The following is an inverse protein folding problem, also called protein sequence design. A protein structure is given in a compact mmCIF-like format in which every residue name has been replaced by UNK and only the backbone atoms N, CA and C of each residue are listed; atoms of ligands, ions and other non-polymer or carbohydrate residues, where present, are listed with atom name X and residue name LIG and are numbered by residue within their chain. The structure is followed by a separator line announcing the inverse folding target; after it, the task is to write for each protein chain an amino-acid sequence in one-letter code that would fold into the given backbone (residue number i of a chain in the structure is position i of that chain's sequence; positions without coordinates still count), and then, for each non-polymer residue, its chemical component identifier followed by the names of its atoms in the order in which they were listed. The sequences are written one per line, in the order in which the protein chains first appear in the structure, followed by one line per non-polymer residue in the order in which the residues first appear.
data_IF_028926701224
#
_entry.id   IF_028926701224
#
_cell.length_a   1.000
_cell.length_b   1.000
_cell.length_c   1.000
_cell.angle_alpha   90.00
_cell.angle_beta   90.00
_cell.angle_gamma   90.00
#
_symmetry.space_group_name_H-M   'P 1'
#
loop_
_entity.id
_entity.type
_entity.pdbx_description
1 polymer ?
#
# COMPACT_ATOMS: atom_id res chain seq x y z
N UNK A 1 25.25 -57.03 39.53
CA UNK A 1 25.81 -57.10 38.22
C UNK A 1 24.78 -57.94 37.08
N UNK A 2 24.46 -58.88 36.68
CA UNK A 2 23.20 -58.96 35.49
C UNK A 2 21.81 -58.21 35.36
N UNK A 3 21.40 -57.79 36.71
CA UNK A 3 20.49 -56.76 36.55
C UNK A 3 21.06 -55.29 36.61
N UNK A 4 21.96 -54.95 37.01
CA UNK A 4 22.73 -53.76 36.27
C UNK A 4 22.76 -53.48 35.02
N UNK A 5 23.59 -54.59 34.41
CA UNK A 5 24.03 -54.95 32.76
C UNK A 5 22.66 -54.85 31.94
N UNK A 6 21.48 -55.15 32.87
CA UNK A 6 20.14 -55.43 32.00
C UNK A 6 19.76 -53.74 31.87
N UNK A 7 20.05 -53.20 33.37
CA UNK A 7 19.39 -51.87 33.16
C UNK A 7 19.90 -50.76 32.65
N UNK A 8 21.47 -50.80 32.77
CA UNK A 8 22.61 -50.29 31.45
C UNK A 8 22.12 -50.16 29.80
N UNK A 9 22.39 -51.37 30.25
CA UNK A 9 21.87 -51.63 28.44
C UNK A 9 20.64 -51.05 27.83
N UNK A 10 18.75 -51.32 28.93
CA UNK A 10 18.32 -50.19 28.79
C UNK A 10 18.06 -48.94 28.76
N UNK A 11 19.06 -48.19 29.51
CA UNK A 11 19.43 -47.28 29.55
C UNK A 11 20.04 -46.56 28.05
N UNK A 12 20.80 -47.02 27.76
CA UNK A 12 21.62 -46.85 26.60
C UNK A 12 21.27 -47.29 25.60
N UNK A 13 19.44 -47.43 25.30
CA UNK A 13 18.71 -48.44 24.43
C UNK A 13 19.78 -49.21 23.21
N UNK A 14 20.61 -50.12 24.28
CA UNK A 14 21.13 -50.77 23.72
C UNK A 14 21.17 -52.64 23.78
N UNK A 15 21.25 -53.27 22.15
CA UNK A 15 20.90 -54.59 22.12
C UNK A 15 21.56 -55.61 22.25
N UNK A 16 22.11 -56.72 23.00
CA UNK A 16 23.21 -58.00 23.16
C UNK A 16 23.60 -58.17 21.85
N UNK A 17 24.58 -57.41 21.60
CA UNK A 17 25.47 -57.92 20.27
C UNK A 17 26.62 -58.71 20.22
N UNK A 18 27.14 -58.94 21.73
CA UNK A 18 28.03 -60.15 21.38
C UNK A 18 27.25 -61.46 21.90
N UNK A 19 28.27 -62.45 21.66
CA UNK A 19 27.90 -64.05 22.31
C UNK A 19 27.77 -64.27 23.43
N UNK A 20 28.67 -62.86 24.50
CA UNK A 20 28.35 -63.39 25.94
C UNK A 20 27.41 -62.29 26.47
N UNK A 21 27.12 -61.29 25.78
CA UNK A 21 26.02 -60.62 26.12
C UNK A 21 24.38 -61.18 26.33
N UNK A 22 24.47 -61.90 24.87
CA UNK A 22 23.06 -62.73 24.78
C UNK A 22 23.02 -63.71 25.78
N UNK A 23 24.16 -64.49 26.08
CA UNK A 23 24.33 -65.40 27.28
C UNK A 23 23.61 -65.05 28.55
N UNK A 24 24.41 -63.86 28.74
CA UNK A 24 24.05 -63.06 30.27
C UNK A 24 22.30 -62.47 30.16
N UNK A 25 21.63 -62.09 29.15
CA UNK A 25 20.76 -61.25 28.91
C UNK A 25 19.65 -62.12 28.41
N UNK A 26 19.73 -63.38 27.90
CA UNK A 26 18.96 -64.56 27.03
C UNK A 26 18.98 -65.54 27.76
N UNK A 27 19.67 -66.25 28.43
CA UNK A 27 19.74 -67.62 28.49
C UNK A 27 19.16 -67.77 30.11
N UNK A 28 19.05 -69.04 30.39
CA UNK A 28 18.15 -69.37 31.85
C UNK A 28 19.83 -68.82 33.10
N UNK A 29 19.37 -68.50 33.87
CA UNK A 29 20.01 -67.95 35.10
C UNK A 29 21.48 -69.07 35.53
N UNK A 30 20.34 -70.69 35.18
CA UNK A 30 20.59 -72.15 36.39
C UNK A 30 21.90 -72.29 35.04
N UNK A 31 21.85 -72.39 33.88
CA UNK A 31 23.04 -72.61 32.97
C UNK A 31 24.12 -71.52 32.38
N UNK A 32 24.18 -70.38 33.29
CA UNK A 32 25.39 -69.41 33.03
C UNK A 32 26.71 -70.14 33.84
N UNK A 33 27.75 -70.53 33.46
CA UNK A 33 28.77 -70.82 34.26
C UNK A 33 29.38 -70.15 34.96
N UNK A 34 29.44 -69.87 36.12
CA UNK A 34 29.95 -69.40 36.93
C UNK A 34 31.19 -69.65 37.57
N UNK A 35 32.41 -69.23 36.22
CA UNK A 35 33.72 -69.71 36.67
C UNK A 35 34.07 -68.15 36.54
N UNK A 36 35.27 -68.60 37.52
CA UNK A 36 36.26 -67.27 37.51
C UNK A 36 36.09 -65.70 36.47
N UNK A 37 36.86 -66.26 35.10
CA UNK A 37 36.76 -66.05 34.03
C UNK A 37 35.74 -65.20 33.44
N UNK A 38 34.06 -65.94 33.80
CA UNK A 38 33.09 -65.57 33.54
C UNK A 38 33.20 -64.64 34.77
N UNK A 39 33.03 -64.59 35.66
CA UNK A 39 32.29 -63.97 36.71
C UNK A 39 33.77 -62.06 36.28
N UNK A 40 34.79 -62.21 35.98
CA UNK A 40 35.98 -60.80 35.73
C UNK A 40 35.08 -60.63 34.19
N UNK A 41 34.80 -61.15 33.66
CA UNK A 41 34.26 -60.39 32.36
C UNK A 41 32.55 -60.07 32.76
N UNK A 42 31.94 -60.43 33.72
CA UNK A 42 31.04 -59.85 34.26
C UNK A 42 30.87 -58.34 34.45
N UNK A 43 31.97 -58.16 35.09
CA UNK A 43 32.64 -56.88 36.02
C UNK A 43 33.09 -56.20 35.06
N UNK A 44 33.79 -56.69 33.86
CA UNK A 44 33.98 -55.97 33.04
C UNK A 44 33.25 -55.11 31.90
N UNK A 45 32.80 -56.12 31.55
CA UNK A 45 31.14 -55.82 30.61
C UNK A 45 30.59 -54.11 31.55
N UNK A 46 29.97 -54.73 33.10
CA UNK A 46 29.60 -53.51 33.74
C UNK A 46 30.13 -52.19 33.84
N UNK A 47 31.79 -52.31 33.87
CA UNK A 47 32.11 -51.42 34.01
C UNK A 47 32.13 -50.77 32.80
N UNK A 48 32.51 -51.23 31.58
CA UNK A 48 32.32 -50.44 30.10
C UNK A 48 31.03 -49.67 29.69
N UNK A 49 29.86 -50.48 30.31
CA UNK A 49 28.54 -50.19 30.19
C UNK A 49 28.15 -48.55 30.69
N UNK A 50 28.97 -49.03 32.16
CA UNK A 50 28.78 -47.65 33.26
C UNK A 50 29.97 -46.20 32.49
N UNK A 51 31.17 -46.73 32.12
CA UNK A 51 31.98 -45.71 31.69
C UNK A 51 31.01 -45.19 30.28
N UNK A 52 30.42 -45.69 29.45
CA UNK A 52 29.49 -45.21 28.55
C UNK A 52 28.56 -44.80 28.69
N UNK A 53 27.86 -44.70 29.41
CA UNK A 53 26.48 -44.61 30.32
C UNK A 53 27.39 -43.00 30.63
N UNK A 54 27.98 -42.84 31.46
CA UNK A 54 28.18 -41.56 31.84
C UNK A 54 29.40 -40.67 31.07
N UNK A 55 29.67 -40.97 29.89
CA UNK A 55 30.03 -40.44 28.37
C UNK A 55 28.84 -39.90 28.56
N UNK A 56 28.09 -40.45 27.68
CA UNK A 56 26.57 -40.51 26.94
C UNK A 56 25.95 -39.16 28.25
N UNK A 57 26.03 -39.16 29.16
CA UNK A 57 25.25 -38.39 30.34
C UNK A 57 26.23 -37.05 29.93
N UNK A 58 26.91 -37.15 30.13
CA UNK A 58 28.10 -35.96 30.17
C UNK A 58 27.59 -35.05 29.03
N UNK A 59 27.83 -36.06 28.12
CA UNK A 59 27.69 -34.92 26.73
C UNK A 59 26.27 -34.86 26.29
N UNK A 60 24.75 -35.18 26.89
CA UNK A 60 23.77 -34.80 26.86
C UNK A 60 23.52 -33.42 27.97
N UNK A 61 24.30 -33.79 28.83
CA UNK A 61 24.35 -32.47 30.20
C UNK A 61 24.90 -31.39 29.38
N UNK A 62 26.60 -31.36 28.26
CA UNK A 62 26.70 -30.29 28.23
C UNK A 62 25.30 -29.45 26.47
N UNK A 63 25.06 -30.41 26.25
CA UNK A 63 24.32 -29.99 25.12
C UNK A 63 22.49 -29.41 25.91
N UNK A 64 22.63 -29.86 26.57
CA UNK A 64 21.03 -29.69 27.43
C UNK A 64 21.49 -27.58 28.01
N UNK A 65 22.55 -27.78 28.57
CA UNK A 65 23.00 -26.16 28.53
C UNK A 65 22.74 -25.00 27.50
N UNK A 66 23.00 -25.39 26.31
CA UNK A 66 22.51 -24.85 25.09
C UNK A 66 21.41 -24.57 25.20
N UNK A 67 20.75 -26.15 25.02
CA UNK A 67 19.12 -25.99 24.64
C UNK A 67 18.34 -25.46 25.41
N UNK A 68 18.81 -25.22 26.62
CA UNK A 68 17.86 -24.65 27.98
C UNK A 68 18.02 -22.96 27.25
N UNK A 69 19.13 -22.63 27.10
CA UNK A 69 19.43 -21.12 26.52
C UNK A 69 18.85 -20.95 25.06
N UNK A 70 18.69 -21.49 24.37
CA UNK A 70 18.18 -21.72 22.76
C UNK A 70 16.65 -21.59 23.09
N UNK A 71 15.76 -21.80 24.36
CA UNK A 71 14.62 -21.87 25.19
C UNK A 71 13.96 -21.14 25.15
N UNK A 72 14.69 -20.56 26.33
CA UNK A 72 14.42 -19.53 26.73
C UNK A 72 15.22 -18.05 25.56
N UNK A 73 15.68 -17.86 25.07
CA UNK A 73 15.76 -16.87 23.49
C UNK A 73 14.74 -17.01 22.40
N UNK A 74 14.12 -18.45 22.01
CA UNK A 74 13.38 -18.30 21.47
C UNK A 74 11.94 -18.52 21.99
N UNK A 75 12.34 -18.18 23.36
CA UNK A 75 10.68 -18.23 24.00
C UNK A 75 10.22 -19.73 23.60
N UNK A 76 10.69 -21.22 23.49
CA UNK A 76 9.76 -21.91 23.30
C UNK A 76 8.89 -22.37 24.26
N UNK A 77 7.57 -22.84 24.22
CA UNK A 77 6.59 -22.94 25.32
C UNK A 77 6.24 -24.07 26.28
N UNK A 78 6.41 -24.41 27.75
CA UNK A 78 6.27 -24.75 28.48
C UNK A 78 6.24 -26.23 27.99
N UNK A 79 5.13 -26.10 27.28
CA UNK A 79 4.57 -27.71 27.05
C UNK A 79 5.36 -28.28 26.36
N UNK A 80 5.67 -27.70 25.22
CA UNK A 80 6.86 -28.33 24.66
C UNK A 80 8.35 -29.37 24.76
N UNK A 81 8.69 -28.00 25.83
CA UNK A 81 10.08 -28.48 26.54
C UNK A 81 9.55 -29.56 27.64
N UNK A 82 8.69 -29.64 28.55
CA UNK A 82 8.36 -30.85 29.48
C UNK A 82 8.02 -32.24 28.41
N UNK A 83 7.27 -31.80 27.22
CA UNK A 83 7.42 -33.23 26.80
C UNK A 83 8.42 -34.04 26.23
N UNK A 84 9.71 -32.57 26.08
CA UNK A 84 11.08 -33.29 25.15
C UNK A 84 11.87 -33.64 26.81
N UNK A 85 11.61 -33.18 27.69
CA UNK A 85 12.24 -33.97 28.70
C UNK A 85 11.79 -34.90 29.82
N UNK A 86 10.60 -35.14 29.38
CA UNK A 86 9.54 -36.52 29.51
C UNK A 86 10.28 -37.72 28.96
N UNK A 87 10.53 -37.37 27.72
CA UNK A 87 10.58 -38.56 26.67
C UNK A 87 12.07 -38.99 26.39
N UNK A 88 13.02 -38.18 26.21
CA UNK A 88 14.30 -37.77 25.32
C UNK A 88 15.62 -37.50 25.79
N UNK A 89 15.52 -37.22 27.08
CA UNK A 89 16.26 -36.04 28.06
C UNK A 89 17.74 -37.17 28.18
N UNK A 90 17.62 -38.26 28.03
CA UNK A 90 18.80 -39.29 28.38
C UNK A 90 19.62 -39.87 26.60
N UNK A 91 18.66 -39.36 25.59
CA UNK A 91 19.17 -40.11 24.72
C UNK A 91 20.09 -38.87 24.03
N UNK A 92 21.05 -39.18 23.89
CA UNK A 92 22.07 -38.71 23.05
C UNK A 92 21.63 -37.83 21.39
N UNK A 93 20.86 -39.34 21.28
CA UNK A 93 20.51 -38.55 19.48
C UNK A 93 19.54 -37.56 19.45
N UNK A 94 18.28 -37.85 20.49
CA UNK A 94 17.20 -36.88 21.04
C UNK A 94 18.09 -35.37 21.05
N UNK A 95 19.06 -35.24 22.06
CA UNK A 95 19.32 -34.56 22.99
C UNK A 95 20.01 -33.56 21.08
N UNK A 96 21.00 -34.20 20.54
CA UNK A 96 21.84 -33.66 19.38
C UNK A 96 20.18 -33.04 17.87
N UNK A 97 19.11 -33.87 17.88
CA UNK A 97 18.35 -33.63 17.66
C UNK A 97 17.01 -32.70 17.63
N UNK A 98 16.87 -32.34 18.74
CA UNK A 98 16.52 -31.18 19.82
C UNK A 98 17.56 -29.63 18.93
N UNK A 99 18.65 -30.11 19.80
CA UNK A 99 19.94 -28.55 19.38
C UNK A 99 19.66 -28.61 17.72
N UNK A 100 19.64 -29.30 16.78
CA UNK A 100 19.68 -29.44 15.48
C UNK A 100 17.98 -28.71 15.29
N UNK A 101 17.02 -28.48 15.59
CA UNK A 101 15.75 -28.11 15.77
C UNK A 101 15.92 -26.92 16.14
N UNK A 102 16.57 -26.46 17.26
CA UNK A 102 16.25 -24.90 17.58
C UNK A 102 17.38 -24.29 16.66
N UNK A 103 18.04 -24.64 16.28
CA UNK A 103 19.31 -23.63 15.83
C UNK A 103 18.49 -23.60 14.09
N UNK A 104 17.52 -24.46 13.76
CA UNK A 104 17.01 -24.00 12.37
C UNK A 104 15.63 -23.55 12.91
N UNK A 105 15.06 -23.03 13.94
CA UNK A 105 14.03 -22.17 14.43
C UNK A 105 14.51 -20.65 14.28
N UNK A 106 15.84 -21.07 14.91
CA UNK A 106 16.79 -19.25 15.18
C UNK A 106 17.11 -18.73 14.03
N UNK A 107 16.84 -19.86 12.97
CA UNK A 107 17.49 -19.66 11.77
C UNK A 107 16.16 -18.69 10.96
N UNK A 108 15.13 -19.55 10.86
CA UNK A 108 13.34 -19.30 10.45
C UNK A 108 13.19 -18.09 11.02
N UNK A 109 13.64 -17.92 12.38
CA UNK A 109 13.26 -16.83 13.35
C UNK A 109 13.71 -15.26 12.50
N UNK A 110 15.29 -15.59 12.32
CA UNK A 110 16.25 -14.37 11.63
C UNK A 110 15.67 -14.40 10.38
N UNK A 111 15.16 -15.16 9.37
CA UNK A 111 14.78 -14.94 8.10
C UNK A 111 13.80 -14.36 8.07
N UNK A 112 12.76 -14.46 8.79
CA UNK A 112 11.45 -14.21 8.53
C UNK A 112 11.47 -12.44 9.24
N UNK A 113 12.16 -12.32 10.20
CA UNK A 113 12.39 -10.84 10.86
C UNK A 113 13.63 -9.74 9.39
N UNK A 114 14.45 -10.65 9.22
CA UNK A 114 15.43 -10.19 8.10
C UNK A 114 14.47 -9.94 6.42
N UNK A 115 13.52 -10.64 6.38
CA UNK A 115 12.40 -10.21 4.81
C UNK A 115 11.73 -9.54 5.20
N UNK A 116 11.07 -9.32 6.45
CA UNK A 116 10.55 -8.29 6.82
C UNK A 116 11.14 -6.88 6.77
N UNK A 117 12.94 -6.39 7.64
CA UNK A 117 13.14 -5.29 6.82
C UNK A 117 13.12 -5.46 6.10
N UNK A 118 13.41 -6.19 4.80
CA UNK A 118 13.74 -5.98 3.61
C UNK A 118 11.97 -5.40 3.07
N UNK A 119 10.99 -5.81 3.23
CA UNK A 119 10.17 -5.22 2.71
C UNK A 119 10.13 -3.78 2.85
N UNK A 120 10.46 -3.48 4.06
CA UNK A 120 10.38 -1.72 4.26
C UNK A 120 11.39 -1.28 3.37
N UNK A 121 12.86 -1.74 3.35
CA UNK A 121 13.65 -1.09 3.09
C UNK A 121 13.26 -1.13 1.61
N UNK A 122 12.46 -1.90 0.55
CA UNK A 122 12.17 -1.54 -0.64
C UNK A 122 11.08 -0.45 -0.79
N UNK A 123 9.94 -0.67 0.62
CA UNK A 123 9.30 0.44 0.34
C UNK A 123 9.74 2.32 0.51
N UNK A 124 10.93 1.86 1.38
CA UNK A 124 12.03 3.43 1.86
C UNK A 124 12.61 3.81 0.58
N UNK A 125 13.44 2.74 -0.10
CA UNK A 125 14.29 2.87 -1.75
C UNK A 125 12.47 3.22 -2.57
N UNK A 126 11.77 2.97 -3.04
CA UNK A 126 10.28 4.06 -3.42
C UNK A 126 9.94 5.38 -3.27
N UNK A 127 9.88 5.35 -1.73
CA UNK A 127 9.44 6.89 -1.39
C UNK A 127 10.52 7.69 -1.90
N UNK A 128 11.82 7.02 -1.20
CA UNK A 128 12.91 8.15 -1.46
C UNK A 128 13.70 8.13 -2.71
N UNK A 129 12.97 7.33 -4.19
CA UNK A 129 13.23 7.50 -5.54
C UNK A 129 14.75 6.57 -5.61
N UNK A 130 14.73 5.60 -4.58
CA UNK A 130 16.41 4.89 -5.22
C UNK A 130 16.59 4.18 -6.33
N UNK A 131 17.27 4.56 -7.16
CA UNK A 131 17.71 3.83 -8.43
C UNK A 131 17.95 2.35 -8.42
N UNK A 132 18.03 1.55 -9.35
CA UNK A 132 18.59 0.04 -8.98
C UNK A 132 19.50 0.22 -9.07
N UNK A 133 21.12 1.13 -9.17
CA UNK A 133 22.14 0.45 -8.88
C UNK A 133 22.69 1.42 -7.48
N UNK A 134 21.40 1.99 -6.91
CA UNK A 134 21.66 2.14 -5.26
C UNK A 134 21.36 1.07 -4.48
N UNK A 135 20.49 0.40 -5.07
CA UNK A 135 19.23 -0.42 -4.49
C UNK A 135 20.42 -2.15 -4.50
N UNK A 136 21.30 -2.17 -5.40
CA UNK A 136 22.12 -3.07 -5.45
C UNK A 136 23.64 -2.97 -4.93
N UNK A 137 23.61 -1.73 -4.77
CA UNK A 137 25.13 -0.85 -3.65
C UNK A 137 24.63 -1.73 -2.79
N UNK A 138 23.81 -2.08 -1.85
CA UNK A 138 23.02 -2.93 -0.59
C UNK A 138 23.14 -4.04 -0.75
N UNK A 139 24.50 -4.58 -0.92
CA UNK A 139 24.60 -6.31 -1.20
C UNK A 139 24.50 -7.01 -0.36
N UNK A 140 23.99 -7.13 0.88
CA UNK A 140 23.71 -7.69 2.15
C UNK A 140 21.81 -7.78 1.69
N UNK A 141 21.30 -7.20 1.25
CA UNK A 141 20.26 -7.44 0.99
C UNK A 141 19.85 -8.81 0.00
N UNK A 142 20.46 -9.08 -1.05
CA UNK A 142 20.46 -10.35 -1.71
C UNK A 142 20.72 -11.50 -1.02
N UNK A 143 21.68 -11.26 -0.21
CA UNK A 143 22.38 -12.60 0.72
C UNK A 143 21.10 -13.77 0.88
N UNK A 144 21.20 -14.92 1.17
CA UNK A 144 20.34 -15.57 1.85
C UNK A 144 20.74 -16.47 3.08
N UNK A 145 21.67 -16.25 3.16
CA UNK A 145 22.50 -16.63 4.32
C UNK A 145 22.45 -16.23 5.93
N UNK A 146 21.14 -16.29 6.40
CA UNK A 146 20.42 -15.72 7.34
C UNK A 146 20.95 -16.27 8.50
N UNK A 147 22.56 -15.23 9.20
CA UNK A 147 23.28 -14.91 9.82
C UNK A 147 23.00 -13.95 10.84
N UNK A 148 23.33 -13.58 12.41
CA UNK A 148 22.83 -12.78 13.48
C UNK A 148 23.71 -11.22 12.70
N UNK A 149 24.85 -11.58 11.84
CA UNK A 149 25.61 -10.73 11.22
C UNK A 149 24.32 -9.79 10.05
N UNK A 150 24.17 -10.51 9.16
CA UNK A 150 23.18 -10.43 8.63
C UNK A 150 21.74 -9.18 8.70
N UNK A 151 21.50 -10.03 9.87
CA UNK A 151 20.53 -9.11 10.21
C UNK A 151 20.93 -7.88 10.90
N UNK A 152 21.75 -7.79 11.68
CA UNK A 152 22.22 -6.28 12.06
C UNK A 152 22.57 -5.46 10.91
N UNK A 153 22.95 -5.88 9.95
CA UNK A 153 23.34 -4.98 8.68
C UNK A 153 22.30 -4.69 8.12
N UNK A 154 21.46 -4.99 8.16
CA UNK A 154 19.34 -4.69 7.83
C UNK A 154 18.59 -3.98 8.71
N UNK A 155 18.76 -4.24 10.18
CA UNK A 155 18.81 -3.37 11.36
C UNK A 155 19.47 -1.81 11.40
N UNK A 156 20.67 -1.96 10.81
CA UNK A 156 21.71 -0.89 10.85
C UNK A 156 20.87 -0.04 9.18
N UNK A 157 20.92 -0.83 7.94
CA UNK A 157 20.26 0.05 6.83
C UNK A 157 19.22 0.71 6.91
N UNK A 158 17.99 0.00 7.38
CA UNK A 158 16.51 0.89 8.00
C UNK A 158 16.86 1.49 8.33
N UNK A 159 17.32 2.17 9.73
CA UNK A 159 17.53 3.33 10.58
C UNK A 159 18.36 3.86 9.66
N UNK A 160 19.02 3.76 9.19
CA UNK A 160 19.97 4.57 7.98
C UNK A 160 18.70 5.59 6.87
N UNK A 161 18.17 4.52 6.59
CA UNK A 161 16.99 5.08 5.19
C UNK A 161 16.00 5.94 6.28
N UNK A 162 15.61 5.56 7.26
CA UNK A 162 14.46 6.03 7.87
C UNK A 162 14.78 7.67 8.35
N UNK A 163 15.96 7.41 8.81
CA UNK A 163 16.65 8.93 8.86
C UNK A 163 16.85 9.81 7.67
N UNK A 164 17.55 8.92 6.66
CA UNK A 164 17.28 9.83 5.33
C UNK A 164 16.05 10.68 4.88
N UNK A 165 15.83 9.17 4.97
CA UNK A 165 13.65 10.16 4.92
C UNK A 165 12.92 11.16 5.21
N UNK A 166 13.42 11.31 6.52
CA UNK A 166 12.46 12.27 7.69
C UNK A 166 13.59 13.46 7.45
N UNK A 167 15.04 13.19 7.39
CA UNK A 167 15.55 14.55 7.00
C UNK A 167 15.04 15.21 5.68
N UNK A 168 14.84 14.65 4.68
CA UNK A 168 14.46 15.03 3.41
C UNK A 168 12.66 14.98 2.98
N UNK A 169 12.65 14.69 4.37
CA UNK A 169 10.69 14.15 4.10
C UNK A 169 9.90 15.40 2.93
N UNK A 170 10.30 16.50 3.56
CA UNK A 170 9.62 17.46 2.45
C UNK A 170 9.41 17.98 1.15
N UNK A 171 10.90 17.26 0.42
CA UNK A 171 11.55 16.85 -0.96
C UNK A 171 10.76 15.94 -1.46
N UNK A 172 10.92 14.88 -0.74
CA UNK A 172 10.25 13.51 -1.26
C UNK A 172 8.71 13.66 -1.41
N UNK A 173 8.10 14.20 -0.23
CA UNK A 173 6.72 14.56 -0.53
C UNK A 173 6.11 15.26 -1.10
N UNK A 174 7.04 16.66 -1.51
CA UNK A 174 6.79 17.44 -2.40
C UNK A 174 6.50 16.91 -3.91
N UNK A 175 7.57 15.87 -4.39
CA UNK A 175 7.58 15.42 -5.57
C UNK A 175 6.31 14.71 -5.48
N UNK A 176 5.83 13.78 -4.70
CA UNK A 176 4.37 13.10 -4.80
C UNK A 176 3.43 13.84 -5.21
N UNK A 177 3.09 14.65 -4.24
CA UNK A 177 2.49 15.91 -4.70
C UNK A 177 2.05 16.37 -5.63
N UNK A 178 3.48 16.91 -6.65
CA UNK A 178 3.40 17.49 -7.86
C UNK A 178 2.59 16.36 -8.52
N UNK A 179 3.42 14.88 -8.81
CA UNK A 179 3.00 13.65 -9.76
C UNK A 179 1.77 13.84 -9.52
N UNK A 180 0.77 13.75 -8.17
CA UNK A 180 -0.51 13.54 -8.02
C UNK A 180 -1.57 14.72 -8.59
N UNK A 181 -0.81 15.96 -8.69
CA UNK A 181 -1.52 16.74 -9.06
C UNK A 181 -1.41 17.23 -10.06
N UNK A 182 -0.27 17.09 -11.12
CA UNK A 182 -0.32 16.53 -12.60
C UNK A 182 -1.18 15.69 -13.27
N UNK A 183 -0.88 14.32 -12.47
CA UNK A 183 -2.31 13.47 -12.75
C UNK A 183 -3.73 13.58 -12.65
N UNK A 184 -4.02 14.20 -11.45
CA UNK A 184 -4.84 14.83 -12.04
C UNK A 184 -5.62 15.77 -12.37
N UNK A 185 -4.65 17.02 -12.85
CA UNK A 185 -4.42 17.88 -13.92
C UNK A 185 -4.85 17.26 -15.60
N UNK A 186 -4.40 16.35 -15.71
CA UNK A 186 -4.11 15.60 -16.84
C UNK A 186 -6.03 14.79 -17.12
N UNK A 187 -6.31 14.41 -16.03
CA UNK A 187 -7.65 13.91 -15.97
C UNK A 187 -8.83 15.05 -15.81
N UNK A 188 -8.64 15.86 -15.39
CA UNK A 188 -9.46 17.34 -15.79
C UNK A 188 -9.07 17.47 -17.09
N UNK A 189 -8.38 17.75 -17.85
CA UNK A 189 -8.10 17.72 -19.68
C UNK A 189 -8.63 17.05 -20.21
N UNK A 190 -8.64 15.72 -19.53
CA UNK A 190 -9.24 14.48 -20.29
C UNK A 190 -11.05 14.98 -20.32
N UNK A 191 -10.91 14.95 -19.03
CA UNK A 191 -12.88 14.89 -18.81
C UNK A 191 -13.16 16.09 -19.74
N UNK A 192 -12.39 17.49 -19.86
CA UNK A 192 -12.88 18.47 -20.61
C UNK A 192 -12.90 18.07 -22.09
N UNK A 193 -12.59 17.23 -22.88
CA UNK A 193 -12.62 16.80 -23.78
C UNK A 193 -14.10 16.01 -24.18
N UNK A 194 -14.06 15.16 -23.34
CA UNK A 194 -15.93 14.40 -23.47
C UNK A 194 -17.01 15.48 -23.58
N UNK A 195 -17.40 15.10 -24.89
CA UNK A 195 -19.10 15.43 -24.85
C UNK A 195 -20.16 15.13 -24.28
N UNK A 196 -19.80 14.18 -23.47
CA UNK A 196 -21.11 13.37 -22.48
C UNK A 196 -20.98 14.50 -21.12
N UNK A 197 -19.85 15.03 -20.83
CA UNK A 197 -19.69 16.46 -19.65
C UNK A 197 -21.23 17.22 -19.49
N UNK A 198 -21.61 17.54 -21.00
CA UNK A 198 -22.66 18.50 -20.51
C UNK A 198 -24.03 17.94 -19.97
N UNK A 199 -23.78 17.00 -19.68
CA UNK A 199 -24.93 16.55 -18.56
C UNK A 199 -24.77 17.06 -16.69
N UNK A 200 -24.43 18.25 -17.02
CA UNK A 200 -24.07 19.05 -15.48
C UNK A 200 -25.02 19.10 -14.75
N UNK A 201 -25.74 17.84 -13.90
CA UNK A 201 -26.42 17.93 -13.09
C UNK A 201 -25.78 18.25 -11.51
N UNK A 202 -25.71 19.15 -11.12
CA UNK A 202 -25.24 20.01 -9.95
C UNK A 202 -23.74 20.87 -10.09
N UNK A 203 -23.62 21.53 -10.72
CA UNK A 203 -22.58 22.17 -11.16
C UNK A 203 -21.27 21.93 -11.07
N UNK A 204 -21.00 20.42 -11.62
CA UNK A 204 -19.57 19.58 -11.62
C UNK A 204 -18.96 20.45 -12.49
N UNK A 205 -19.12 21.07 -13.99
CA UNK A 205 -18.24 21.81 -14.74
C UNK A 205 -17.28 23.10 -13.81
N UNK A 206 -17.93 23.77 -13.33
CA UNK A 206 -17.67 24.92 -12.30
C UNK A 206 -16.61 24.58 -11.40
N UNK A 207 -16.88 23.54 -10.92
CA UNK A 207 -16.06 22.94 -10.06
C UNK A 207 -14.82 22.35 -10.85
N UNK A 208 -14.94 21.25 -11.82
CA UNK A 208 -13.59 20.91 -12.57
C UNK A 208 -12.73 22.27 -12.87
N UNK A 209 -13.34 23.40 -13.72
CA UNK A 209 -12.47 24.68 -14.48
C UNK A 209 -12.08 24.92 -13.15
N UNK A 210 -13.01 25.47 -11.94
CA UNK A 210 -12.24 25.95 -10.84
C UNK A 210 -11.06 25.43 -9.90
N UNK A 211 -10.97 24.00 -9.98
CA UNK A 211 -10.16 22.69 -9.70
C UNK A 211 -8.89 22.81 -10.81
N UNK A 212 -8.99 23.41 -11.92
CA UNK A 212 -8.00 23.19 -12.95
C UNK A 212 -7.36 24.58 -13.12
N UNK A 213 -7.88 25.39 -12.92
CA UNK A 213 -7.17 26.96 -12.72
C UNK A 213 -6.65 26.72 -10.97
N UNK A 214 -6.60 26.51 -10.48
CA UNK A 214 -6.25 25.89 -8.93
C UNK A 214 -4.47 25.28 -9.26
N UNK A 215 -4.88 24.07 -9.67
CA UNK A 215 -3.55 23.57 -9.98
C UNK A 215 -2.93 24.31 -11.38
N UNK A 216 -3.12 24.79 -12.32
CA UNK A 216 -2.34 25.88 -12.93
C UNK A 216 -1.93 26.74 -12.33
N UNK A 217 -2.13 27.20 -11.36
CA UNK A 217 -1.61 28.29 -9.89
C UNK A 217 -0.81 27.52 -9.35
N UNK A 218 -1.00 26.44 -8.69
CA UNK A 218 -0.21 25.76 -7.38
C UNK A 218 0.82 24.70 -7.76
N UNK A 219 0.53 24.32 -9.04
CA UNK A 219 2.01 23.63 -9.80
C UNK A 219 2.96 24.08 -10.30
N UNK A 220 3.19 25.42 -10.72
CA UNK A 220 4.39 26.08 -10.53
C UNK A 220 5.20 26.66 -9.42
N UNK A 221 4.16 26.89 -8.60
CA UNK A 221 4.60 27.18 -6.97
C UNK A 221 5.63 26.18 -6.13
N UNK A 222 4.47 24.94 -6.61
CA UNK A 222 5.27 23.96 -5.94
C UNK A 222 6.17 23.37 -7.03
N UNK A 223 6.49 23.45 -7.85
CA UNK A 223 7.93 23.48 -8.29
C UNK A 223 8.99 24.13 -8.23
N UNK A 224 8.56 25.57 -7.91
CA UNK A 224 9.67 26.27 -7.74
C UNK A 224 10.07 26.15 -5.96
N UNK A 225 8.89 25.99 -5.51
CA UNK A 225 9.81 24.89 -4.01
C UNK A 225 10.74 23.89 -4.42
N UNK A 226 10.37 22.86 -5.09
CA UNK A 226 10.76 22.13 -5.52
C UNK A 226 12.57 22.13 -6.02
N UNK A 227 12.48 23.22 -6.77
CA UNK A 227 13.74 23.54 -7.80
C UNK A 227 14.40 23.91 -6.50
N UNK A 228 14.23 24.64 -5.07
CA UNK A 228 14.98 25.44 -4.30
C UNK A 228 15.25 24.32 -3.68
N UNK A 229 14.57 23.39 -2.91
CA UNK A 229 14.89 21.97 -2.46
C UNK A 229 15.91 21.46 -2.49
N UNK A 230 15.72 20.38 -4.40
CA UNK A 230 16.45 20.16 -4.81
C UNK A 230 17.56 20.40 -4.59
N UNK A 231 18.07 21.84 -5.38
CA UNK A 231 19.16 22.45 -5.07
C UNK A 231 19.95 22.28 -3.47
N UNK A 232 19.14 22.84 -2.70
CA UNK A 232 19.93 22.10 -1.43
C UNK A 232 20.27 21.24 -1.26
N UNK A 233 19.40 19.95 -1.48
CA UNK A 233 19.93 18.94 -1.26
C UNK A 233 20.97 18.00 -1.77
N UNK A 234 21.00 18.59 -3.29
CA UNK A 234 22.32 17.91 -4.21
C UNK A 234 23.93 18.87 -4.15
N UNK A 235 23.64 20.02 -3.01
CA UNK A 235 24.84 20.52 -2.89
C UNK A 235 24.77 19.77 -1.10
N UNK A 236 23.85 19.29 -0.23
CA UNK A 236 24.36 18.62 0.57
C UNK A 236 25.00 17.37 0.78
N UNK A 237 23.79 16.03 0.11
CA UNK A 237 24.17 14.95 -0.80
C UNK A 237 25.47 15.20 -1.91
N UNK A 238 26.30 15.74 -2.64
CA UNK A 238 26.98 15.50 -3.58
C UNK A 238 26.58 15.18 -4.69
N UNK A 239 25.55 14.85 -4.91
CA UNK A 239 24.93 13.95 -5.81
C UNK A 239 23.66 14.78 -6.51
N UNK A 240 23.47 14.15 -7.85
CA UNK A 240 22.07 15.05 -8.92
C UNK A 240 20.67 14.13 -7.75
N UNK A 241 19.88 14.85 -8.12
CA UNK A 241 18.68 14.59 -7.65
C UNK A 241 18.03 13.80 -9.03
N UNK A 242 17.71 12.26 -8.57
CA UNK A 242 17.10 11.71 -9.76
C UNK A 242 15.99 10.86 -9.50
N UNK A 243 15.38 10.82 -9.85
CA UNK A 243 13.72 10.34 -9.62
C UNK A 243 13.77 9.39 -10.97
N UNK A 244 13.15 8.07 -10.93
CA UNK A 244 13.16 6.95 -11.81
C UNK A 244 14.38 6.81 -12.56
N UNK A 245 15.12 7.14 -12.36
CA UNK A 245 16.58 7.37 -13.43
C UNK A 245 17.28 8.59 -13.79
N UNK A 246 16.07 9.95 -13.71
CA UNK A 246 16.17 10.74 -14.40
C UNK A 246 15.75 11.81 -13.68
N UNK A 247 16.70 13.21 -14.05
CA UNK A 247 16.21 14.47 -13.10
C UNK A 247 14.75 15.37 -13.12
N UNK A 248 14.43 15.14 -12.30
CA UNK A 248 13.61 15.47 -11.60
C UNK A 248 12.72 17.06 -12.55
N UNK A 249 13.67 17.82 -12.03
CA UNK A 249 12.95 19.14 -13.20
C UNK A 249 12.74 18.90 -14.39
N UNK A 250 13.65 17.93 -15.20
CA UNK A 250 13.81 17.86 -16.79
C UNK A 250 12.61 17.03 -17.00
N UNK A 251 12.39 15.97 -16.25
CA UNK A 251 11.24 15.09 -16.40
C UNK A 251 9.73 16.07 -16.19
N UNK A 252 9.91 17.39 -15.34
CA UNK A 252 8.57 18.06 -15.40
C UNK A 252 8.71 18.92 -16.43
N UNK A 253 9.74 19.17 -16.80
CA UNK A 253 9.36 20.29 -18.11
C UNK A 253 9.19 19.64 -19.57
N UNK A 254 9.76 18.43 -19.35
CA UNK A 254 9.21 17.05 -20.37
C UNK A 254 7.53 16.88 -20.93
N UNK A 255 7.28 16.74 -19.06
CA UNK A 255 5.70 16.74 -19.04
C UNK A 255 4.99 17.67 -19.71
N UNK A 256 5.33 19.10 -19.41
CA UNK A 256 4.74 20.46 -19.63
C UNK A 256 4.87 20.38 -21.39
N UNK A 257 6.01 19.84 -21.80
CA UNK A 257 6.08 19.92 -23.35
C UNK A 257 5.19 19.12 -24.28
N UNK A 258 5.16 18.04 -23.64
CA UNK A 258 4.60 16.76 -24.20
C UNK A 258 2.89 17.18 -24.22
N UNK A 259 2.59 17.77 -22.78
CA UNK A 259 1.03 18.26 -22.69
C UNK A 259 1.01 19.33 -23.77
N UNK A 260 1.80 20.30 -24.20
CA UNK A 260 1.84 21.17 -25.15
C UNK A 260 1.34 21.18 -26.35
N UNK A 261 2.35 20.17 -27.01
CA UNK A 261 2.76 19.74 -28.34
C UNK A 261 1.55 18.51 -28.24
N UNK A 262 0.87 17.79 -27.03
CA UNK A 262 -0.50 17.26 -27.55
C UNK A 262 -1.66 18.46 -28.16
N UNK A 263 -1.79 19.15 -27.21
CA UNK A 263 -2.57 20.77 -27.29
C UNK A 263 -2.57 21.65 -28.63
N UNK A 264 -1.01 21.29 -29.09
CA UNK A 264 -0.86 21.82 -30.20
C UNK A 264 -1.80 21.11 -30.98
N UNK A 265 -0.97 19.55 -31.69
CA UNK A 265 -1.74 18.71 -32.45
C UNK A 265 -3.32 18.62 -32.16
N UNK A 266 -3.73 18.91 -31.48
CA UNK A 266 -5.26 18.67 -31.20
C UNK A 266 -5.72 20.00 -31.68
N UNK A 267 -5.30 21.44 -31.74
CA UNK A 267 -6.06 22.47 -32.51
C UNK A 267 -5.51 22.58 -34.32
N UNK A 268 -4.09 21.64 -34.16
CA UNK A 268 -4.08 21.29 -35.82
C UNK A 268 -5.20 20.26 -35.90
N UNK A 269 -5.73 19.29 -35.89
CA UNK A 269 -5.98 18.74 -36.24
C UNK A 269 -7.81 19.17 -36.50
N UNK A 270 -8.20 19.86 -35.25
CA UNK A 270 -9.47 20.47 -35.81
C UNK A 270 -9.83 21.58 -36.67
N UNK A 271 -8.50 22.25 -37.17
CA UNK A 271 -8.39 23.51 -38.08
C UNK A 271 -8.61 22.26 -39.41
N UNK A 272 -7.54 21.49 -39.38
CA UNK A 272 -7.26 20.45 -41.28
C UNK A 272 -8.98 19.82 -41.30
N UNK A 273 -9.67 19.39 -40.18
CA UNK A 273 -10.92 18.98 -40.21
C UNK A 273 -11.73 20.23 -40.69
N UNK A 274 -11.46 21.12 -40.17
CA UNK A 274 -12.57 22.16 -40.74
C UNK A 274 -12.27 22.65 -42.08
N UNK A 275 -11.07 22.80 -42.17
CA UNK A 275 -10.57 23.07 -43.86
C UNK A 275 -11.30 21.80 -44.78
N UNK A 276 -10.95 20.22 -44.25
CA UNK A 276 -11.37 19.75 -45.42
C UNK A 276 -13.07 19.72 -45.28
N UNK A 277 -13.57 19.92 -44.14
CA UNK A 277 -14.93 20.03 -44.40
C UNK A 277 -15.28 21.69 -45.41
N UNK A 278 -14.85 22.28 -45.02
CA UNK A 278 -14.69 24.00 -46.03
C UNK A 278 -14.69 23.33 -47.69
N UNK A 279 -13.94 22.77 -48.13
CA UNK A 279 -13.22 21.85 -49.27
C UNK A 279 -14.45 21.05 -49.98
N UNK A 280 -14.95 20.13 -49.02
CA UNK A 280 -16.10 19.47 -49.01
C UNK A 280 -17.50 20.40 -49.42
N UNK A 281 -17.70 21.07 -48.69
CA UNK A 281 -19.02 22.21 -48.81
C UNK A 281 -18.59 22.67 -50.69
N UNK A 282 -17.74 23.46 -50.40
CA UNK A 282 -17.35 24.02 -51.70
C UNK A 282 -17.72 22.94 -53.24
N UNK A 283 -17.18 21.81 -52.80
CA UNK A 283 -17.24 20.82 -54.42
C UNK A 283 -18.62 20.66 -54.33
N UNK A 284 -19.36 19.87 -53.35
CA UNK A 284 -20.33 19.21 -53.24
C UNK A 284 -21.71 20.14 -53.08
N UNK A 285 -21.26 21.74 -52.79
CA UNK A 285 -22.69 22.74 -52.43
C UNK A 285 -22.71 22.46 -50.93
N UNK A 286 -22.95 23.37 -49.73
CA UNK A 286 -23.39 23.82 -48.47
C UNK A 286 -24.80 22.42 -48.72
N UNK A 287 -25.49 21.60 -47.99
CA UNK A 287 -26.58 21.19 -48.19
C UNK A 287 -27.30 21.73 -46.89
N UNK A 288 -28.29 23.05 -47.52
CA UNK A 288 -28.71 24.08 -46.76
C UNK A 288 -29.76 23.32 -45.36
N UNK A 289 -29.05 22.77 -44.38
CA UNK A 289 -30.37 22.78 -43.38
C UNK A 289 -30.28 24.38 -42.49
N UNK A 290 -30.74 24.69 -42.95
CA UNK A 290 -31.85 26.01 -42.61
C UNK A 290 -32.99 25.32 -41.63
N UNK A 291 -33.10 25.54 -40.25
CA UNK A 291 -33.90 25.51 -39.24
C UNK A 291 -34.77 25.80 -39.86
N UNK A 292 -36.01 24.98 -40.22
CA UNK A 292 -37.78 25.51 -40.64
C UNK A 292 -37.91 26.07 -39.25
N UNK A 293 -37.76 27.49 -39.33
CA UNK A 293 -38.98 28.53 -38.64
C UNK A 293 -39.79 27.98 -38.71
N UNK A 294 -40.71 27.20 -37.77
CA UNK A 294 -42.40 26.51 -37.40
C UNK A 294 -43.13 28.55 -37.19
N UNK A 295 -43.87 28.57 -38.34
CA UNK A 295 -44.76 30.08 -38.59
C UNK A 295 -45.91 29.37 -37.78
N UNK A 296 -46.12 29.45 -36.38
CA UNK A 296 -47.24 29.52 -36.23
C UNK A 296 -47.96 30.82 -35.93
N UNK A 297 -49.05 31.17 -36.99
CA UNK A 297 -49.77 31.68 -36.90
C UNK A 297 -51.12 31.80 -35.82
N UNK A 298 -50.32 33.01 -35.06
CA UNK A 298 -51.01 32.88 -33.50
C UNK A 298 -52.10 34.23 -33.62
N UNK A 299 -53.39 34.53 -32.81
CA UNK A 299 -54.35 35.49 -33.29
C UNK A 299 -54.27 36.87 -32.62
N UNK A 300 -54.27 37.80 -33.49
CA UNK A 300 -54.47 39.02 -32.77
C UNK A 300 -55.61 39.30 -31.72
N UNK A 301 -55.46 39.52 -30.77
CA UNK A 301 -55.98 39.93 -30.03
C UNK A 301 -55.39 41.85 -29.12
N UNK A 302 -56.80 42.68 -29.01
CA UNK A 302 -56.16 43.96 -28.78
C UNK A 302 -56.07 44.61 -27.27
N UNK A 303 -54.81 45.20 -27.06
CA UNK A 303 -55.23 46.41 -26.07
C UNK A 303 -55.76 46.39 -24.82
N UNK A 304 -54.95 46.15 -23.87
CA UNK A 304 -55.14 46.85 -22.20
C UNK A 304 -54.29 47.53 -22.11
N UNK A 305 -53.96 48.92 -22.52
CA UNK A 305 -53.03 49.69 -21.94
C UNK A 305 -53.53 50.02 -20.13
N UNK A 306 -51.96 50.04 -19.72
CA UNK A 306 -52.13 50.59 -18.37
C UNK A 306 -50.93 51.32 -18.07
N UNK A 307 -51.20 52.82 -18.10
CA UNK A 307 -50.53 53.75 -18.37
C UNK A 307 -48.82 53.35 -17.16
N UNK A 308 -47.65 53.72 -17.56
CA UNK A 308 -46.97 54.94 -16.54
C UNK A 308 -45.39 55.54 -17.06
N UNK A 309 -45.48 56.60 -16.47
CA UNK A 309 -44.79 57.75 -17.28
C UNK A 309 -43.35 58.27 -16.87
N UNK A 310 -42.56 58.37 -17.62
CA UNK A 310 -41.26 58.86 -17.53
C UNK A 310 -40.04 57.90 -17.63
N UNK A 311 -38.82 57.94 -18.66
CA UNK A 311 -38.53 59.02 -18.74
C UNK A 311 -37.46 58.61 -20.33
N UNK A 312 -37.34 59.47 -20.99
CA UNK A 312 -36.69 59.39 -21.86
C UNK A 312 -35.04 59.75 -21.58
N UNK A 313 -33.99 58.88 -22.44
CA UNK A 313 -32.58 59.11 -23.32
C UNK A 313 -32.53 57.96 -23.82
N UNK A 314 -32.24 57.90 -24.94
CA UNK A 314 -32.07 56.78 -26.01
C UNK A 314 -29.67 56.68 -26.02
N UNK A 315 -29.71 55.62 -26.16
CA UNK A 315 -28.41 55.01 -26.17
C UNK A 315 -28.31 54.04 -27.05
N UNK A 316 -28.52 54.45 -28.66
CA UNK A 316 -27.83 53.29 -29.67
C UNK A 316 -26.36 53.45 -30.51
N UNK A 317 -25.97 52.90 -29.70
CA UNK A 317 -24.60 51.96 -30.19
C UNK A 317 -25.08 50.74 -31.13
N UNK A 318 -25.16 51.21 -32.59
CA UNK A 318 -24.97 49.50 -33.09
C UNK A 318 -23.72 49.45 -34.25
N UNK A 319 -22.94 48.32 -33.74
CA UNK A 319 -21.78 48.09 -34.10
C UNK A 319 -21.95 48.05 -35.93
N UNK A 320 -21.01 48.46 -36.27
CA UNK A 320 -20.91 48.19 -37.99
C UNK A 320 -19.23 47.60 -38.04
N UNK A 321 -18.95 46.79 -38.61
CA UNK A 321 -17.92 46.13 -38.98
C UNK A 321 -17.62 46.50 -40.18
N UNK A 322 -17.37 47.04 -41.12
CA UNK A 322 -16.53 47.14 -42.45
C UNK A 322 -14.95 47.50 -42.63
N UNK A 323 -14.21 46.64 -43.15
CA UNK A 323 -12.91 46.84 -43.92
C UNK A 323 -13.07 47.73 -45.25
N UNK A 324 -12.15 48.50 -45.30
CA UNK A 324 -11.39 48.87 -46.40
C UNK A 324 -10.65 50.21 -46.62
N UNK A 325 -9.30 50.00 -47.03
CA UNK A 325 -8.18 50.71 -47.42
C UNK A 325 -7.78 52.01 -47.28
N UNK A 326 -6.31 52.27 -47.13
CA UNK A 326 -5.64 53.28 -47.18
C UNK A 326 -5.41 53.92 -48.52
N UNK A 327 -5.46 55.47 -48.56
CA UNK A 327 -4.48 56.12 -49.27
C UNK A 327 -4.17 57.42 -48.56
N UNK A 328 -3.04 58.13 -48.22
CA UNK A 328 -2.79 59.43 -48.32
C UNK A 328 -3.54 60.67 -48.37
N UNK A 329 -2.37 61.19 -47.52
CA UNK A 329 -1.68 63.07 -47.40
C UNK A 329 -2.62 64.02 -46.45
N UNK A 330 -1.32 64.61 -46.13
CA UNK A 330 -0.80 66.24 -45.99
C UNK A 330 -1.59 66.26 -43.81
N UNK A 331 -0.76 66.41 -43.58
CA UNK A 331 -0.40 67.49 -42.71
C UNK A 331 -0.61 68.78 -41.87
N UNK A 332 -0.18 69.12 -40.63
CA UNK A 332 -0.10 70.40 -40.04
C UNK A 332 -1.61 70.49 -38.97
N UNK A 333 -0.89 70.71 -37.60
CA UNK A 333 -0.28 70.83 -36.78
C UNK A 333 -0.42 71.37 -35.54
N UNK A 334 0.13 71.27 -34.29
CA UNK A 334 0.23 72.17 -33.16
C UNK A 334 -0.33 71.69 -31.88
N UNK A 335 0.37 71.15 -31.15
CA UNK A 335 0.46 71.10 -29.53
C UNK A 335 0.78 72.53 -28.91
N UNK A 336 0.62 72.91 -27.87
CA UNK A 336 1.11 72.48 -27.12
C UNK A 336 0.47 73.16 -25.16
N UNK A 337 0.43 72.99 -24.12
CA UNK A 337 1.42 73.24 -23.34
C UNK A 337 0.94 72.21 -21.95
N UNK A 338 2.02 71.82 -21.07
CA UNK A 338 1.75 71.63 -19.51
C UNK A 338 2.47 73.40 -19.33
N UNK A 339 2.55 73.28 -18.00
CA UNK A 339 2.51 72.86 -16.11
C UNK A 339 2.06 73.87 -15.47
N UNK A 340 2.16 73.91 -14.46
CA UNK A 340 2.77 73.21 -13.08
C UNK A 340 2.07 72.83 -11.45
N UNK A 341 2.72 71.75 -11.19
CA UNK A 341 2.51 72.03 -9.33
C UNK A 341 2.31 72.95 -8.51
N UNK A 342 1.83 71.96 -7.19
CA UNK A 342 2.59 72.31 -6.15
C UNK A 342 1.97 71.70 -4.60
N UNK A 343 3.13 70.94 -4.03
CA UNK A 343 2.84 70.90 -2.66
C UNK A 343 2.06 70.24 -1.49
N UNK A 344 2.66 69.18 -0.94
CA UNK A 344 2.22 68.05 0.35
C UNK A 344 1.30 68.74 1.23
N UNK A 345 0.94 67.91 2.07
CA UNK A 345 1.09 67.57 3.65
C UNK A 345 0.29 66.87 4.33
N UNK A 346 0.46 65.87 5.12
CA UNK A 346 -0.50 65.10 6.30
C UNK A 346 0.37 65.27 7.30
N UNK A 347 -0.09 65.29 8.44
CA UNK A 347 -1.23 64.39 8.84
C UNK A 347 -1.81 64.50 9.97
N UNK A 348 -2.70 63.81 10.29
CA UNK A 348 -3.14 63.13 11.96
C UNK A 348 -4.71 63.22 12.32
N UNK A 349 -4.94 61.72 13.06
CA UNK A 349 -6.28 61.33 13.63
C UNK A 349 -7.42 61.84 13.91
N UNK A 350 -8.20 61.98 14.29
CA UNK A 350 -9.34 61.37 15.31
C UNK A 350 -10.67 60.60 14.58
N UNK A 351 -10.86 59.24 15.34
CA UNK A 351 -12.48 59.44 15.36
C UNK A 351 -13.23 59.96 16.85
N UNK A 352 -14.74 59.85 16.58
CA UNK A 352 -15.46 58.79 17.47
C UNK A 352 -16.46 58.32 16.22
N UNK A 353 -17.21 57.33 16.32
CA UNK A 353 -17.81 56.41 17.41
C UNK A 353 -19.06 56.89 17.62
N UNK A 354 -19.95 55.87 16.67
CA UNK A 354 -21.55 55.85 16.93
C UNK A 354 -22.79 54.14 16.49
N UNK A 355 -22.62 53.26 17.80
CA UNK A 355 -23.70 52.99 18.07
C UNK A 355 -24.40 52.11 17.13
N UNK A 356 -24.78 50.62 17.03
CA UNK A 356 -25.59 49.89 16.54
C UNK A 356 -27.43 50.60 17.20
N UNK A 357 -28.41 48.95 16.57
CA UNK A 357 -29.09 48.04 17.38
C UNK A 357 -29.33 46.83 16.24
N UNK A 358 -29.57 46.03 17.16
CA UNK A 358 -30.33 44.82 16.19
C UNK A 358 -31.58 44.22 16.55
N UNK A 359 -31.98 43.55 15.85
CA UNK A 359 -33.05 42.53 15.14
C UNK A 359 -33.03 40.92 15.44
N UNK A 360 -32.82 39.86 15.92
CA UNK A 360 -34.11 38.98 15.86
C UNK A 360 -34.69 38.93 14.57
N UNK A 361 -34.72 37.87 14.25
CA UNK A 361 -34.22 35.88 14.87
C UNK A 361 -34.99 35.32 13.72
N UNK A 362 -34.47 33.70 13.20
CA UNK A 362 -35.33 32.65 12.77
C UNK A 362 -34.25 31.44 13.02
N UNK A 363 -34.78 30.46 13.68
CA UNK A 363 -33.84 29.45 14.34
C UNK A 363 -34.35 28.59 12.78
N UNK A 364 -33.69 27.54 12.43
CA UNK A 364 -34.12 26.14 11.77
C UNK A 364 -33.23 25.17 12.17
N UNK A 365 -34.08 24.39 12.62
CA UNK A 365 -33.57 23.35 13.38
C UNK A 365 -33.01 22.00 12.78
N UNK A 366 -31.79 21.26 12.97
CA UNK A 366 -31.43 20.11 12.39
C UNK A 366 -31.04 19.67 14.08
N UNK A 367 -31.51 18.65 13.83
CA UNK A 367 -30.99 17.23 15.03
C UNK A 367 -30.40 16.81 14.09
N UNK A 368 -29.24 15.76 14.78
CA UNK A 368 -28.86 14.98 16.00
C UNK A 368 -27.92 14.50 15.92
N UNK A 369 -26.72 14.61 16.96
CA UNK A 369 -25.32 13.63 17.15
C UNK A 369 -25.55 13.09 18.27
N UNK A 370 -24.72 11.60 18.37
CA UNK A 370 -24.77 11.17 19.63
C UNK A 370 -25.56 10.84 20.55
N UNK A 371 -25.48 9.18 21.44
CA UNK A 371 -25.23 8.22 22.16
C UNK A 371 -23.86 7.52 22.23
N UNK A 372 -23.02 8.13 22.68
CA UNK A 372 -22.56 7.37 24.54
C UNK A 372 -22.97 5.88 24.79
N UNK A 373 -21.89 4.91 24.83
CA UNK A 373 -20.69 5.16 25.76
C UNK A 373 -21.21 4.63 27.39
N UNK A 374 -20.85 3.37 27.76
CA UNK A 374 -20.96 2.89 29.23
C UNK A 374 -22.00 2.00 29.64
N UNK A 375 -21.84 0.75 30.03
CA UNK A 375 -20.31 -0.61 30.45
C UNK A 375 -21.26 -1.35 31.20
N UNK A 376 -19.97 -2.52 31.64
CA UNK A 376 -20.11 -3.22 32.17
C UNK A 376 -21.16 -3.92 32.81
N UNK A 377 -20.84 -5.47 33.45
CA UNK A 377 -21.71 -6.07 33.85
C UNK A 377 -21.95 -7.81 34.31
N UNK A 378 -21.47 -8.77 34.34
CA UNK A 378 -21.87 -9.71 34.78
C UNK A 378 -22.36 -10.10 35.95
N UNK A 379 -23.03 -10.81 36.44
CA UNK A 379 -22.45 -12.25 36.79
C UNK A 379 -23.61 -13.74 36.54
N UNK A 380 -22.97 -14.72 36.20
CA UNK A 380 -23.06 -15.96 36.54
C UNK A 380 -24.85 -16.25 36.75
N UNK A 381 -24.76 -17.69 36.13
CA UNK A 381 -24.97 -19.37 36.60
C UNK A 381 -26.97 -19.53 36.78
N UNK A 382 -27.09 -20.69 35.64
CA UNK A 382 -28.01 -21.57 36.45
C UNK A 382 -29.26 -21.77 35.87
N UNK A 383 -30.12 -23.00 35.16
CA UNK A 383 -30.51 -23.48 35.65
C UNK A 383 -31.62 -23.89 34.58
N UNK A 384 -32.13 -24.90 33.40
CA UNK A 384 -33.34 -26.28 33.41
C UNK A 384 -33.71 -25.67 31.90
N UNK A 385 -33.31 -26.86 31.07
CA UNK A 385 -34.37 -27.32 30.41
C UNK A 385 -35.97 -26.83 30.13
N UNK A 386 -36.10 -26.60 28.80
CA UNK A 386 -37.42 -27.17 27.80
C UNK A 386 -37.68 -26.93 26.86
N UNK A 387 -37.55 -27.82 25.89
CA UNK A 387 -38.49 -27.66 24.15
C UNK A 387 -39.50 -27.09 24.03
N UNK A 388 -40.14 -26.78 23.37
CA UNK A 388 -41.21 -26.74 22.74
C UNK A 388 -41.78 -25.88 21.13
N UNK A 389 -41.80 -26.52 19.77
CA UNK A 389 -42.09 -25.69 19.01
C UNK A 389 -41.62 -24.73 17.50
N UNK A 390 -41.81 -24.88 16.94
CA UNK A 390 -41.42 -24.41 15.72
C UNK A 390 -42.83 -23.97 15.26
N UNK A 391 -43.72 -23.24 14.60
CA UNK A 391 -43.01 -22.71 13.25
C UNK A 391 -42.79 -21.26 12.18
N UNK A 392 -41.95 -20.91 11.39
CA UNK A 392 -42.09 -20.85 10.39
C UNK A 392 -40.81 -20.75 9.38
N UNK A 393 -40.79 -20.47 8.31
CA UNK A 393 -39.82 -20.66 7.48
C UNK A 393 -40.25 -19.38 6.33
N UNK A 394 -39.34 -18.21 6.32
CA UNK A 394 -39.67 -17.50 5.40
C UNK A 394 -38.52 -16.91 5.01
N UNK A 395 -37.54 -17.36 3.64
CA UNK A 395 -36.20 -17.05 3.23
C UNK A 395 -36.22 -15.76 2.39
N UNK A 396 -34.82 -15.26 3.25
CA UNK A 396 -34.50 -14.06 3.12
C UNK A 396 -32.88 -14.58 2.65
N UNK A 397 -32.61 -13.97 1.07
CA UNK A 397 -31.13 -14.20 1.37
C UNK A 397 -30.75 -12.44 1.57
N UNK A 398 -29.98 -12.78 2.27
CA UNK A 398 -28.81 -12.17 2.69
C UNK A 398 -28.04 -12.36 4.48
N UNK A 399 -27.58 -13.21 4.54
CA UNK A 399 -26.77 -13.17 5.42
C UNK A 399 -24.99 -14.02 5.51
N UNK A 400 -23.94 -13.25 5.43
CA UNK A 400 -22.71 -13.53 5.37
C UNK A 400 -22.33 -13.46 6.15
N UNK A 401 -21.84 -14.83 6.29
CA UNK A 401 -21.21 -16.19 7.68
C UNK A 401 -20.37 -14.93 8.71
N UNK A 402 -21.17 -14.96 10.43
CA UNK A 402 -20.48 -14.19 11.31
C UNK A 402 -19.29 -15.81 11.63
N UNK A 403 -18.21 -15.22 11.24
CA UNK A 403 -17.01 -16.17 11.77
C UNK A 403 -15.83 -17.33 11.23
N UNK A 404 -15.07 -17.27 10.41
CA UNK A 404 -14.03 -17.85 10.02
C UNK A 404 -14.48 -19.65 10.11
N UNK A 405 -14.68 -20.05 11.27
CA UNK A 405 -14.41 -21.20 11.14
C UNK A 405 -15.18 -22.24 10.24
N UNK A 406 -16.39 -21.28 10.01
CA UNK A 406 -17.15 -22.03 9.07
C UNK A 406 -17.20 -22.33 7.96
N UNK A 407 -16.16 -21.64 7.26
CA UNK A 407 -15.97 -21.08 5.80
C UNK A 407 -14.39 -23.08 6.31
N UNK A 408 -13.96 -22.78 6.55
CA UNK A 408 -13.06 -23.82 6.99
C UNK A 408 -13.66 -25.70 6.67
N UNK A 409 -14.90 -25.96 7.37
CA UNK A 409 -15.57 -26.97 7.68
C UNK A 409 -15.91 -27.28 5.85
N UNK A 410 -16.65 -26.52 4.73
CA UNK A 410 -17.13 -26.54 4.02
C UNK A 410 -16.03 -27.07 2.56
N UNK A 411 -14.91 -26.14 3.12
CA UNK A 411 -13.80 -26.85 1.90
C UNK A 411 -13.17 -28.54 2.37
N UNK A 412 -13.51 -28.93 3.67
CA UNK A 412 -13.01 -30.04 3.86
C UNK A 412 -13.74 -31.60 3.35
N UNK A 413 -15.02 -30.60 2.85
CA UNK A 413 -15.98 -31.96 2.45
C UNK A 413 -16.09 -32.30 0.82
N UNK A 414 -15.15 -31.27 0.09
CA UNK A 414 -15.89 -31.00 -1.71
C UNK A 414 -14.27 -32.04 -2.02
N UNK A 415 -13.13 -32.79 -1.25
CA UNK A 415 -12.35 -33.12 -1.65
C UNK A 415 -12.15 -34.59 -1.86
N UNK A 416 -13.48 -35.05 -1.16
CA UNK A 416 -13.67 -36.84 -1.27
C UNK A 416 -14.48 -37.26 -2.49
N UNK A 417 -14.31 -36.94 -4.22
CA UNK A 417 -14.48 -37.78 -4.99
C UNK A 417 -13.42 -38.45 -6.18
N UNK A 418 -13.48 -39.59 -5.88
CA UNK A 418 -12.28 -40.34 -6.49
C UNK A 418 -12.58 -40.06 -8.50
N UNK A 419 -11.76 -39.69 -9.07
CA UNK A 419 -11.96 -39.67 -10.43
C UNK A 419 -11.11 -41.08 -10.82
N UNK A 420 -11.58 -42.29 -11.46
CA UNK A 420 -11.01 -43.02 -12.59
C UNK A 420 -9.87 -42.42 -14.15
N UNK A 421 -8.87 -42.66 -14.42
CA UNK A 421 -8.46 -42.34 -15.49
C UNK A 421 -9.13 -42.95 -16.64
N UNK A 422 -9.57 -42.79 -17.50
CA UNK A 422 -9.75 -43.32 -19.31
C UNK A 422 -8.95 -43.09 -19.98
N UNK A 423 -8.63 -44.31 -20.81
CA UNK A 423 -7.44 -44.60 -21.63
C UNK A 423 -7.79 -44.01 -22.83
N UNK A 424 -7.65 -43.01 -23.71
CA UNK A 424 -7.75 -42.61 -25.28
C UNK A 424 -6.11 -42.48 -25.73
N UNK A 425 -6.49 -44.15 -26.71
CA UNK A 425 -5.44 -43.99 -27.93
C UNK A 425 -6.23 -43.24 -28.71
N UNK A 426 -4.36 -42.81 -29.69
CA UNK A 426 -4.98 -41.76 -31.24
C UNK A 426 -4.39 -42.48 -31.59
N UNK A 427 -4.44 -42.78 -32.97
CA UNK A 427 -3.92 -43.62 -34.09
C UNK A 427 -3.19 -42.57 -34.96
N UNK A 428 -1.89 -42.32 -35.69
CA UNK A 428 -1.44 -41.21 -36.55
C UNK A 428 -1.73 -41.74 -38.20
N UNK A 429 -2.39 -41.73 -39.05
CA UNK A 429 -2.58 -41.69 -40.22
C UNK A 429 -1.53 -41.02 -41.31
N UNK A 430 -0.18 -41.19 -41.80
CA UNK A 430 0.08 -40.80 -43.30
C UNK A 430 -0.31 -40.63 -44.06
N UNK A 431 -0.44 -39.33 -45.15
CA UNK A 431 -0.38 -39.36 -46.11
C UNK A 431 0.06 -37.98 -46.40
#
# INVERSE_FOLDING_TARGET
IKRQIILCMDDLDQLPETSFEKDIICEDQEAFCLSKDNIASLKLLLGQLEERKAENQAVCEAHREKIQELWDRLQVPQEERELFLRAHVTIVSSTLSEGRRLMELKRLNMRNVTEAIRSEIAVLWEKCFFSSDQQQAFVPYFSNDFTEQLLGLHEAEILRLKQHYEEHKELFEGVQRWEESWRLFLELEKKATDPSRFTNRGGNLLKEEKQKAELHKSLPKLEKKLKAQIYVWEQEQAREFLVNGQKFLQFVEEQWELHRIEKENEKLERQLKKSKQIEVDMLYGTAVRTPTKRRFLGTTTPSKARKFNGTTSSLSSANSNSTMRSAYGGTVCHSPSRPPLSVNKVPSVRTPGRSKPPLAGLQERNKENMGQVTGLGVPLQSGGFKTLASPQRNFSINSVASTYSEFARDLSKATNTKSKPDILNSTIAHL
#
